data_IF_462005990113
#
_entry.id   IF_462005990113
#
_cell.length_a   1.000
_cell.length_b   1.000
_cell.length_c   1.000
_cell.angle_alpha   90.00
_cell.angle_beta   90.00
_cell.angle_gamma   90.00
#
_symmetry.space_group_name_H-M   'P 1'
#
loop_
_entity.id
_entity.type
_entity.pdbx_description
1 polymer ?
#
# COMPACT_ATOMS: atom_id res chain seq x y z
N UNK A 1 -25.87 -17.35 -11.87
CA UNK A 1 -26.05 -16.24 -12.25
C UNK A 1 -24.35 -15.16 -11.86
N UNK A 2 -24.47 -14.68 -12.86
CA UNK A 2 -23.14 -13.94 -12.79
C UNK A 2 -23.86 -12.11 -12.08
N UNK A 3 -23.81 -12.06 -10.56
CA UNK A 3 -24.27 -10.77 -10.28
C UNK A 3 -23.47 -9.65 -11.34
N UNK A 4 -24.28 -8.69 -11.68
CA UNK A 4 -24.15 -7.71 -12.29
C UNK A 4 -23.24 -6.40 -11.90
N UNK A 5 -22.23 -5.56 -12.27
CA UNK A 5 -21.45 -5.19 -11.59
C UNK A 5 -22.25 -4.24 -10.78
N UNK A 6 -23.50 -3.35 -11.61
CA UNK A 6 -23.91 -1.90 -11.00
C UNK A 6 -24.90 -2.60 -10.09
N UNK A 7 -25.79 -4.34 -10.04
CA UNK A 7 -26.29 -4.19 -8.66
C UNK A 7 -25.48 -4.36 -7.58
N UNK A 8 -23.96 -4.87 -7.66
CA UNK A 8 -22.99 -5.51 -6.81
C UNK A 8 -22.43 -3.22 -5.86
N UNK A 9 -22.31 -2.85 -6.47
CA UNK A 9 -22.39 -1.30 -6.39
C UNK A 9 -22.96 -0.59 -5.54
N UNK A 10 -24.76 -0.82 -6.38
CA UNK A 10 -25.85 -0.90 -5.25
C UNK A 10 -25.87 -1.27 -3.82
N UNK A 11 -25.40 -2.33 -3.69
CA UNK A 11 -25.01 -2.76 -3.02
C UNK A 11 -24.22 -2.55 -1.87
N UNK A 12 -23.06 -2.14 -2.41
CA UNK A 12 -21.89 -1.38 -1.59
C UNK A 12 -22.23 0.11 -1.36
N UNK A 13 -23.12 0.34 -2.08
CA UNK A 13 -23.61 2.42 -1.52
C UNK A 13 -24.39 1.64 -0.69
N UNK A 14 -25.30 1.05 -0.56
CA UNK A 14 -26.22 0.67 1.08
C UNK A 14 -25.49 0.30 2.15
N UNK A 15 -24.08 -0.30 1.69
CA UNK A 15 -23.59 -0.92 2.85
C UNK A 15 -22.45 0.19 3.37
N UNK A 16 -22.30 0.98 2.56
CA UNK A 16 -21.18 2.57 3.32
C UNK A 16 -22.32 3.38 3.72
N UNK A 17 -23.77 3.36 3.15
CA UNK A 17 -24.17 4.38 3.96
C UNK A 17 -24.95 3.80 5.39
N UNK A 18 -25.16 2.63 5.63
CA UNK A 18 -25.41 1.70 7.02
C UNK A 18 -24.46 1.72 7.85
N UNK A 19 -23.50 1.75 7.30
CA UNK A 19 -22.38 1.62 8.54
C UNK A 19 -21.19 2.63 8.18
N UNK A 20 -21.89 3.76 7.79
CA UNK A 20 -21.19 5.11 7.40
C UNK A 20 -21.86 6.21 8.16
N UNK A 21 -23.15 6.02 8.11
CA UNK A 21 -24.22 7.02 8.64
C UNK A 21 -23.86 8.05 9.51
N UNK A 22 -23.12 7.75 10.23
CA UNK A 22 -22.69 8.61 11.69
C UNK A 22 -21.43 9.15 11.46
N UNK A 23 -20.42 8.79 10.32
CA UNK A 23 -19.40 9.31 10.22
C UNK A 23 -18.10 8.21 9.83
N UNK A 24 -17.27 8.14 9.10
CA UNK A 24 -16.62 7.25 8.77
C UNK A 24 -14.88 7.82 8.74
N UNK A 25 -13.97 7.03 8.66
CA UNK A 25 -12.31 7.28 8.87
C UNK A 25 -11.97 6.30 7.73
N UNK A 26 -11.15 6.87 6.74
CA UNK A 26 -10.65 5.61 5.69
C UNK A 26 -9.57 5.43 6.12
N UNK A 27 -9.11 4.30 5.95
CA UNK A 27 -8.00 4.44 5.95
C UNK A 27 -7.07 4.31 4.46
N UNK A 28 -6.13 5.60 4.39
CA UNK A 28 -5.94 6.06 3.00
C UNK A 28 -4.44 6.53 2.53
N UNK A 29 -4.50 5.66 1.52
CA UNK A 29 -3.07 5.59 0.87
C UNK A 29 -2.56 6.01 -0.61
N UNK A 30 -3.83 6.43 -0.61
CA UNK A 30 -3.77 7.03 -2.51
C UNK A 30 -3.60 6.17 -3.25
N UNK A 31 -3.76 4.67 -2.90
CA UNK A 31 -3.57 3.20 -4.11
C UNK A 31 -4.89 3.37 -4.78
N UNK A 32 -5.32 2.16 -6.13
CA UNK A 32 -6.60 2.34 -6.34
C UNK A 32 -7.63 2.14 -5.46
N UNK A 33 -7.44 1.28 -4.58
CA UNK A 33 -8.17 0.80 -3.60
C UNK A 33 -8.70 1.96 -2.89
N UNK A 34 -7.91 2.50 -1.85
CA UNK A 34 -8.27 3.15 -0.87
C UNK A 34 -8.89 4.88 -1.58
N UNK A 35 -8.46 4.51 -2.73
CA UNK A 35 -8.84 6.15 -3.54
C UNK A 35 -10.05 5.93 -3.91
N UNK A 36 -10.49 4.79 -4.61
CA UNK A 36 -11.87 4.65 -4.83
C UNK A 36 -12.98 4.63 -3.74
N UNK A 37 -12.28 3.85 -3.23
CA UNK A 37 -13.45 3.45 -1.62
C UNK A 37 -13.56 4.95 -1.24
N UNK A 38 -12.22 5.88 -0.57
CA UNK A 38 -12.92 7.24 -0.68
C UNK A 38 -13.54 8.08 -1.58
N UNK A 39 -13.57 7.99 -2.86
CA UNK A 39 -14.29 8.70 -3.27
C UNK A 39 -16.12 8.61 -3.61
N UNK A 40 -16.09 6.81 -3.47
CA UNK A 40 -17.37 6.58 -3.08
C UNK A 40 -18.26 7.06 -1.87
N UNK A 41 -16.91 6.95 -0.68
CA UNK A 41 -17.81 6.85 0.77
C UNK A 41 -17.61 8.83 0.58
N UNK A 42 -17.07 10.07 -0.05
CA UNK A 42 -17.18 10.89 -0.29
C UNK A 42 -18.59 11.16 -0.90
N UNK A 43 -18.93 10.91 -2.16
CA UNK A 43 -20.19 10.73 -3.03
C UNK A 43 -21.37 10.55 -2.07
N UNK A 44 -21.37 9.16 -1.40
CA UNK A 44 -22.56 8.62 -0.72
C UNK A 44 -22.71 9.64 0.88
N UNK A 45 -21.78 9.90 1.62
CA UNK A 45 -22.07 10.51 2.69
C UNK A 45 -21.30 11.79 2.90
N UNK A 46 -20.62 12.39 1.95
CA UNK A 46 -20.57 14.16 1.76
C UNK A 46 -19.19 14.13 2.97
N UNK A 47 -19.86 15.18 3.70
CA UNK A 47 -18.98 15.64 4.98
C UNK A 47 -18.81 14.63 6.08
N UNK A 48 -19.40 13.46 6.30
CA UNK A 48 -19.31 12.38 6.64
C UNK A 48 -17.87 11.44 6.90
N UNK A 49 -17.68 11.68 5.57
CA UNK A 49 -16.37 10.74 5.39
C UNK A 49 -15.28 11.56 5.28
N UNK A 50 -13.94 11.24 5.89
CA UNK A 50 -12.63 11.55 6.70
C UNK A 50 -11.87 10.82 5.74
N UNK A 51 -10.68 11.11 4.89
CA UNK A 51 -9.70 10.22 4.24
C UNK A 51 -8.39 10.47 5.48
N UNK A 52 -7.56 9.48 5.93
CA UNK A 52 -7.06 9.80 6.90
C UNK A 52 -5.57 8.81 5.96
N UNK A 53 -4.40 9.56 6.00
CA UNK A 53 -3.59 8.91 5.71
C UNK A 53 -1.90 8.65 7.01
N UNK A 54 -1.52 7.39 7.15
CA UNK A 54 -0.75 7.33 8.26
C UNK A 54 0.96 7.23 7.33
N UNK A 55 1.57 8.20 8.48
CA UNK A 55 3.06 8.53 7.53
C UNK A 55 3.86 7.91 8.61
N UNK A 56 4.94 7.03 8.15
CA UNK A 56 5.86 5.88 8.92
C UNK A 56 6.98 5.86 8.27
N UNK A 57 7.95 5.67 8.72
CA UNK A 57 9.68 5.44 8.00
C UNK A 57 9.43 4.22 6.99
N UNK A 58 8.12 3.54 6.71
CA UNK A 58 8.05 2.12 6.24
C UNK A 58 6.80 2.57 4.82
N UNK A 59 7.14 3.98 4.79
CA UNK A 59 5.85 4.29 3.30
C UNK A 59 7.16 5.43 2.60
N UNK A 60 7.00 5.39 1.44
CA UNK A 60 7.71 6.19 0.48
C UNK A 60 7.28 7.56 0.58
N UNK A 61 8.15 8.22 0.54
CA UNK A 61 7.71 10.26 0.51
C UNK A 61 6.60 10.62 -0.71
N UNK A 62 7.54 10.15 -1.93
CA UNK A 62 6.47 10.22 -2.88
C UNK A 62 5.01 9.61 -2.84
N UNK A 63 5.00 8.65 -2.10
CA UNK A 63 3.49 7.78 -2.26
C UNK A 63 2.80 9.16 -1.23
N UNK A 64 3.17 9.41 -0.26
CA UNK A 64 2.73 10.30 1.03
C UNK A 64 2.08 11.85 0.14
N UNK A 65 2.85 12.03 -0.85
CA UNK A 65 2.49 13.21 -1.60
C UNK A 65 1.45 13.22 -2.49
N UNK A 66 1.72 11.92 -3.13
CA UNK A 66 0.66 11.73 -4.28
C UNK A 66 -0.87 10.96 -3.66
N UNK A 67 -0.94 10.82 -2.57
CA UNK A 67 -2.19 10.56 -1.55
C UNK A 67 -2.49 12.02 -1.01
N UNK A 68 -1.94 12.92 -0.60
CA UNK A 68 -2.24 14.49 -0.51
C UNK A 68 -2.99 14.82 -1.72
N UNK A 69 -2.81 14.45 -3.10
CA UNK A 69 -3.13 15.03 -4.26
C UNK A 69 -4.26 14.53 -4.60
N UNK A 70 -4.40 13.07 -4.61
CA UNK A 70 -5.42 12.36 -4.91
C UNK A 70 -6.49 12.81 -3.87
N UNK A 71 -6.93 12.74 -2.76
CA UNK A 71 -7.79 13.63 -2.05
C UNK A 71 -7.97 14.89 -2.13
N UNK A 72 -7.48 15.63 -2.76
CA UNK A 72 -7.29 17.00 -2.96
C UNK A 72 -8.56 16.73 -4.09
N UNK A 73 -8.00 16.16 -5.25
CA UNK A 73 -8.69 15.98 -6.98
C UNK A 73 -10.16 15.24 -6.15
N UNK A 74 -9.94 14.16 -5.03
CA UNK A 74 -11.45 14.01 -5.03
C UNK A 74 -12.67 15.10 -4.22
N UNK A 75 -11.32 16.00 -3.16
CA UNK A 75 -12.53 16.59 -2.51
C UNK A 75 -13.11 16.51 -1.11
N UNK A 76 -12.23 15.44 -0.49
CA UNK A 76 -12.19 14.51 0.85
C UNK A 76 -11.51 15.55 1.62
N UNK A 77 -12.38 15.79 2.89
CA UNK A 77 -11.64 16.18 4.14
C UNK A 77 -10.50 15.20 4.43
N UNK A 78 -8.91 15.79 4.09
CA UNK A 78 -8.25 14.29 4.71
C UNK A 78 -7.29 15.03 6.07
N UNK A 79 -6.97 14.21 6.63
CA UNK A 79 -5.73 14.24 7.88
C UNK A 79 -4.89 12.64 7.66
N UNK A 80 -3.83 13.80 7.91
CA UNK A 80 -2.83 13.24 8.14
C UNK A 80 -1.99 13.15 9.56
N UNK A 81 -1.74 12.16 9.89
CA UNK A 81 -1.17 11.19 11.05
C UNK A 81 -0.30 10.48 11.00
N UNK A 82 0.91 11.00 11.81
CA UNK A 82 2.36 9.85 12.28
C UNK A 82 1.84 8.65 13.06
N UNK A 83 2.46 8.11 12.22
CA UNK A 83 2.94 6.48 12.67
C UNK A 83 4.39 5.59 12.99
N UNK A 84 4.78 5.07 13.57
CA UNK A 84 6.28 4.48 13.88
C UNK A 84 6.11 2.74 14.18
N UNK A 85 5.90 2.34 12.98
CA UNK A 85 6.08 0.97 13.43
C UNK A 85 7.09 0.16 13.44
N UNK A 86 8.81 1.13 13.73
CA UNK A 86 9.51 0.77 14.02
C UNK A 86 9.58 0.72 15.70
N UNK A 87 8.80 1.12 16.28
CA UNK A 87 8.95 0.95 18.36
C UNK A 87 7.78 -0.21 18.72
N UNK A 88 7.69 -0.84 17.79
CA UNK A 88 7.10 -2.56 17.68
C UNK A 88 8.40 -3.37 17.60
N UNK A 89 8.34 -3.91 18.03
CA UNK A 89 9.59 -5.00 18.42
C UNK A 89 8.51 -6.33 17.67
N UNK A 90 7.53 -6.56 17.24
CA UNK A 90 7.00 -7.50 16.57
C UNK A 90 6.92 -6.81 15.18
N UNK A 91 7.39 -5.67 15.02
CA UNK A 91 7.32 -4.96 13.51
C UNK A 91 8.58 -5.76 13.07
N UNK A 92 9.41 -5.13 14.08
CA UNK A 92 11.00 -4.45 13.56
C UNK A 92 11.91 -6.21 13.49
N UNK A 93 10.98 -7.12 14.27
CA UNK A 93 12.20 -8.38 13.99
C UNK A 93 11.57 -8.97 12.61
N UNK A 94 10.44 -8.33 11.68
CA UNK A 94 9.99 -8.81 10.19
C UNK A 94 9.43 -10.38 10.27
N UNK A 95 8.52 -10.49 10.86
CA UNK A 95 8.21 -12.52 11.11
C UNK A 95 7.28 -12.54 10.06
N UNK A 96 7.46 -13.28 9.57
CA UNK A 96 5.93 -13.47 8.08
C UNK A 96 4.09 -12.71 8.68
N UNK A 97 4.19 -12.74 9.86
CA UNK A 97 2.90 -11.74 10.03
C UNK A 97 2.92 -10.58 10.63
N UNK A 98 4.16 -10.01 9.95
CA UNK A 98 4.54 -8.12 10.51
C UNK A 98 3.37 -7.08 10.38
N UNK A 99 2.41 -8.14 9.16
CA UNK A 99 1.23 -7.37 8.42
C UNK A 99 0.44 -7.24 9.42
N UNK A 100 0.26 -7.91 10.34
CA UNK A 100 -0.97 -7.71 11.33
C UNK A 100 -0.64 -6.63 12.19
N UNK A 101 0.77 -7.08 13.15
CA UNK A 101 1.04 -5.93 13.94
C UNK A 101 0.97 -4.53 13.20
N UNK A 102 1.39 -4.44 12.05
CA UNK A 102 1.56 -3.44 11.72
C UNK A 102 -0.48 -2.38 11.02
N UNK A 103 -1.10 -3.45 10.72
CA UNK A 103 -2.33 -3.19 10.48
C UNK A 103 -3.37 -2.69 11.47
N UNK A 104 -2.43 -3.62 12.73
CA UNK A 104 -2.90 -3.33 14.52
C UNK A 104 -3.18 -1.84 14.95
N UNK A 105 -2.03 -1.58 14.93
CA UNK A 105 -1.69 -0.49 15.18
C UNK A 105 -2.60 0.87 14.49
N UNK A 106 -2.18 0.62 13.15
CA UNK A 106 -2.92 1.69 11.97
C UNK A 106 -4.51 1.74 12.82
N UNK A 107 -5.41 0.78 12.75
CA UNK A 107 -6.51 0.36 13.61
C UNK A 107 -6.47 1.45 14.52
N UNK A 108 -5.64 0.77 15.67
CA UNK A 108 -5.71 1.69 16.92
C UNK A 108 -5.61 3.31 16.58
N UNK A 109 -4.93 3.49 15.86
CA UNK A 109 -4.67 5.31 15.34
C UNK A 109 -5.79 5.50 14.68
N UNK A 110 -6.49 5.14 13.85
CA UNK A 110 -7.72 5.58 12.91
C UNK A 110 -8.78 5.46 13.78
N UNK A 111 -8.68 4.14 14.49
CA UNK A 111 -9.87 4.58 15.65
C UNK A 111 -9.97 5.83 16.54
N UNK A 112 -9.07 6.31 17.03
CA UNK A 112 -8.29 7.28 17.75
C UNK A 112 -8.91 8.68 17.26
N UNK A 113 -8.75 8.55 15.84
CA UNK A 113 -9.26 9.87 14.87
C UNK A 113 -10.83 9.93 15.09
N UNK A 114 -11.42 8.73 14.43
CA UNK A 114 -12.67 8.69 14.55
C UNK A 114 -13.27 9.27 15.80
N UNK A 115 -12.95 8.63 16.52
CA UNK A 115 -13.46 9.14 18.13
C UNK A 115 -13.70 10.62 18.19
N UNK A 116 -12.20 11.44 18.08
CA UNK A 116 -12.36 12.48 18.38
C UNK A 116 -12.82 13.61 17.55
N UNK A 117 -13.47 13.10 16.16
CA UNK A 117 -14.51 13.33 14.89
C UNK A 117 -15.57 13.42 15.77
N UNK A 118 -16.14 12.11 16.61
CA UNK A 118 -17.43 11.84 16.95
C UNK A 118 -17.70 10.67 16.27
N UNK A 119 -17.12 10.04 15.02
CA UNK A 119 -17.16 9.16 14.45
C UNK A 119 -16.86 7.59 14.99
N UNK A 120 -17.80 6.71 14.75
CA UNK A 120 -17.53 5.12 15.12
C UNK A 120 -16.68 4.33 13.67
N UNK A 121 -16.80 4.14 12.61
CA UNK A 121 -16.68 3.55 11.74
C UNK A 121 -15.27 3.75 11.17
N UNK A 122 -14.36 2.80 10.78
CA UNK A 122 -13.37 2.87 10.18
C UNK A 122 -13.26 1.57 8.83
N UNK A 123 -13.32 2.06 7.82
CA UNK A 123 -13.09 1.44 6.59
C UNK A 123 -11.91 1.19 6.03
N UNK A 124 -11.11 0.40 5.43
CA UNK A 124 -10.04 -0.12 5.08
C UNK A 124 -10.24 -1.09 3.72
N UNK A 125 -9.07 -0.60 2.75
CA UNK A 125 -9.46 -0.96 1.45
C UNK A 125 -8.71 -2.54 1.42
N UNK A 126 -9.17 -3.42 2.11
CA UNK A 126 -8.90 -4.99 1.84
C UNK A 126 -9.99 -5.48 0.80
N UNK A 127 -9.76 -5.71 -0.60
CA UNK A 127 -10.52 -6.34 -1.87
C UNK A 127 -10.39 -7.86 -1.95
N UNK A 128 -11.60 -8.77 -2.73
CA UNK A 128 -12.19 -9.99 -2.73
C UNK A 128 -10.85 -10.54 -2.75
N UNK A 129 -10.09 -9.77 -4.05
CA UNK A 129 -8.72 -10.35 -4.51
C UNK A 129 -7.54 -10.66 -3.68
N UNK A 130 -7.65 -10.21 -2.51
CA UNK A 130 -6.29 -10.09 -1.44
C UNK A 130 -6.81 -11.90 -1.11
N UNK A 131 -8.04 -11.59 -0.55
CA UNK A 131 -8.37 -12.61 0.63
C UNK A 131 -7.90 -14.17 0.16
N UNK A 132 -7.44 -14.37 -1.02
CA UNK A 132 -6.66 -15.91 -1.74
C UNK A 132 -5.24 -16.20 -1.63
N UNK A 133 -4.92 -15.18 -0.90
CA UNK A 133 -3.59 -15.05 -0.66
C UNK A 133 -2.82 -14.52 0.64
N UNK A 134 -1.22 -14.69 0.80
CA UNK A 134 -0.82 -14.43 2.16
C UNK A 134 -1.01 -13.28 2.94
N UNK A 135 -2.19 -12.69 3.60
CA UNK A 135 -2.59 -11.67 3.63
C UNK A 135 -2.72 -11.49 5.29
N UNK A 136 -1.27 -12.06 6.41
CA UNK A 136 -2.10 -11.68 8.03
C UNK A 136 -2.40 -10.85 8.38
N UNK A 137 -2.25 -9.18 7.63
CA UNK A 137 -2.97 -8.26 8.36
C UNK A 137 -4.55 -8.44 8.25
N UNK A 138 -4.86 -9.23 7.32
CA UNK A 138 -6.81 -8.97 7.07
C UNK A 138 -7.32 -9.81 8.60
N UNK A 139 -6.23 -10.85 9.32
CA UNK A 139 -6.63 -10.71 10.57
C UNK A 139 -7.06 -9.62 11.68
N UNK A 140 -6.10 -8.41 11.35
CA UNK A 140 -6.03 -7.53 12.59
C UNK A 140 -7.93 -6.86 12.06
N UNK A 141 -8.41 -6.72 10.87
CA UNK A 141 -9.67 -6.03 10.31
C UNK A 141 -10.22 -7.33 11.34
N UNK A 142 -10.79 -8.13 11.11
CA UNK A 142 -11.58 -9.26 11.92
C UNK A 142 -11.69 -9.09 14.01
N UNK A 143 -10.63 -9.09 13.76
CA UNK A 143 -10.61 -8.43 15.31
C UNK A 143 -10.91 -7.56 15.89
N UNK A 144 -10.99 -6.29 14.79
CA UNK A 144 -11.27 -5.10 15.60
C UNK A 144 -12.93 -4.59 15.01
N UNK A 145 -13.81 -4.30 16.23
CA UNK A 145 -15.04 -3.69 16.30
C UNK A 145 -14.93 -2.76 15.57
N UNK A 146 -16.36 -2.47 14.56
CA UNK A 146 -16.15 -1.09 13.35
C UNK A 146 -15.33 -0.94 13.01
N UNK A 147 -14.14 -1.88 12.59
CA UNK A 147 -13.42 -1.84 10.99
C UNK A 147 -13.92 -2.30 10.09
N UNK A 148 -13.98 -1.86 9.24
CA UNK A 148 -14.75 -3.17 7.99
C UNK A 148 -14.28 -2.63 6.59
N UNK A 149 -13.93 -3.95 5.79
CA UNK A 149 -13.45 -4.14 4.41
C UNK A 149 -14.88 -3.74 3.26
N UNK A 150 -15.25 -2.55 3.12
CA UNK A 150 -16.28 -2.73 2.23
C UNK A 150 -16.38 -3.36 1.02
N UNK A 151 -14.83 -3.62 0.69
CA UNK A 151 -14.95 -4.09 -1.02
C UNK A 151 -14.95 -5.59 -0.95
N UNK A 152 -13.93 -6.34 0.19
CA UNK A 152 -14.03 -7.77 0.84
C UNK A 152 -15.30 -8.16 0.79
N UNK A 153 -16.39 -7.29 1.65
CA UNK A 153 -17.52 -8.04 2.47
C UNK A 153 -18.62 -8.00 1.30
N UNK A 154 -18.24 -6.87 0.14
CA UNK A 154 -19.18 -6.84 -1.19
C UNK A 154 -18.58 -7.57 -2.26
N UNK A 155 -17.54 -8.54 -2.14
CA UNK A 155 -17.19 -9.73 -3.10
C UNK A 155 -16.32 -8.83 -4.14
N UNK A 156 -15.68 -7.45 -4.02
CA UNK A 156 -15.12 -6.71 -4.98
C UNK A 156 -13.68 -7.29 -5.52
N UNK A 157 -13.49 -7.84 -6.82
CA UNK A 157 -12.03 -8.02 -7.20
C UNK A 157 -11.78 -6.97 -7.82
N UNK A 158 -10.18 -6.84 -7.70
CA UNK A 158 -9.03 -5.67 -8.14
C UNK A 158 -10.00 -5.11 -9.18
N UNK A 159 -10.15 -5.70 -10.82
CA UNK A 159 -10.35 -5.37 -11.75
C UNK A 159 -11.79 -4.57 -11.39
N UNK A 160 -12.76 -5.07 -10.65
CA UNK A 160 -14.09 -4.46 -10.70
C UNK A 160 -13.92 -2.84 -9.94
N UNK A 161 -12.57 -3.10 -8.77
CA UNK A 161 -12.26 -1.54 -8.40
C UNK A 161 -11.39 -1.05 -9.34
N UNK A 162 -10.73 -1.40 -10.28
CA UNK A 162 -10.19 -0.64 -11.66
C UNK A 162 -10.82 0.27 -12.16
N UNK A 163 -12.41 -0.48 -12.66
CA UNK A 163 -13.08 -0.20 -13.43
C UNK A 163 -13.82 0.57 -12.89
N UNK A 164 -14.29 0.84 -12.05
CA UNK A 164 -15.19 1.86 -10.94
C UNK A 164 -14.06 3.02 -10.99
N UNK A 165 -12.96 2.91 -10.65
CA UNK A 165 -11.96 4.19 -10.48
C UNK A 165 -12.32 4.80 -11.99
N UNK A 166 -12.09 3.84 -13.13
CA UNK A 166 -11.69 4.47 -14.25
C UNK A 166 -13.47 5.75 -14.42
N UNK A 167 -14.67 4.71 -14.17
CA UNK A 167 -16.11 5.60 -14.61
C UNK A 167 -15.88 7.11 -13.67
N UNK A 168 -15.06 6.64 -12.02
CA UNK A 168 -15.26 7.96 -11.96
C UNK A 168 -14.05 9.66 -12.07
N UNK A 169 -13.50 8.74 -13.52
CA UNK A 169 -12.25 9.74 -13.89
C UNK A 169 -10.83 9.44 -12.92
N UNK A 170 -10.60 8.77 -11.72
CA UNK A 170 -9.54 8.90 -11.32
C UNK A 170 -8.07 8.71 -11.65
N UNK A 171 -7.13 9.86 -11.41
CA UNK A 171 -5.99 9.41 -11.76
C UNK A 171 -4.94 8.14 -11.50
N UNK A 172 -5.52 7.76 -10.53
CA UNK A 172 -4.69 6.81 -10.17
C UNK A 172 -5.89 5.24 -10.86
N UNK A 173 -6.46 5.34 -11.99
CA UNK A 173 -6.98 3.97 -11.99
C UNK A 173 -6.21 2.32 -12.45
N UNK A 174 -4.84 3.13 -12.94
CA UNK A 174 -3.62 2.20 -13.72
C UNK A 174 -2.78 2.28 -12.86
N UNK A 175 -2.41 2.80 -11.66
CA UNK A 175 -1.74 2.81 -10.82
C UNK A 175 -1.06 1.61 -10.37
N UNK A 176 -0.16 1.08 -10.26
CA UNK A 176 0.42 -0.17 -9.82
C UNK A 176 0.33 -0.48 -8.14
N UNK A 177 0.30 -1.54 -8.14
CA UNK A 177 0.47 -1.88 -6.69
C UNK A 177 1.29 -1.35 -5.55
N UNK A 178 0.81 -0.84 -4.73
CA UNK A 178 1.89 -0.41 -3.73
C UNK A 178 2.53 -1.36 -2.93
N UNK A 179 3.72 -1.47 -1.97
CA UNK A 179 3.83 -2.18 -1.14
C UNK A 179 4.64 -1.54 0.04
N UNK A 180 4.49 -1.62 1.18
CA UNK A 180 5.68 -0.84 2.36
C UNK A 180 7.54 -0.78 1.67
N UNK A 181 7.78 -0.22 2.24
CA UNK A 181 9.51 -0.56 2.08
C UNK A 181 10.10 -1.62 2.93
N UNK A 182 9.00 -2.39 4.16
CA UNK A 182 9.60 -3.31 4.60
C UNK A 182 9.75 -4.57 3.99
N UNK A 183 9.25 -4.33 3.12
CA UNK A 183 8.69 -5.55 2.01
C UNK A 183 10.51 -5.76 1.21
N UNK A 184 10.81 -4.91 0.83
CA UNK A 184 12.47 -5.17 0.52
C UNK A 184 13.58 -6.07 1.23
N UNK A 185 12.61 -6.15 2.89
CA UNK A 185 13.74 -6.77 3.63
C UNK A 185 13.37 -8.39 3.49
N UNK A 186 13.84 -9.16 3.77
CA UNK A 186 13.66 -10.52 3.66
C UNK A 186 13.01 -10.87 5.21
N UNK A 187 12.03 -12.02 5.35
CA UNK A 187 12.05 -11.86 6.44
C UNK A 187 12.62 -12.63 7.21
N UNK A 188 12.53 -12.67 8.78
CA UNK A 188 13.08 -12.97 9.59
C UNK A 188 15.04 -11.52 10.02
N UNK A 189 14.80 -10.88 8.65
CA UNK A 189 15.89 -10.14 8.86
C UNK A 189 15.49 -8.59 9.47
N UNK A 190 16.03 -7.95 10.37
CA UNK A 190 15.56 -6.96 10.94
C UNK A 190 15.55 -5.49 10.09
N UNK A 191 13.97 -5.28 10.69
CA UNK A 191 13.77 -3.85 9.69
C UNK A 191 14.54 -2.59 10.54
N UNK A 192 15.23 -1.76 9.85
CA UNK A 192 15.84 -0.60 10.72
C UNK A 192 15.30 0.49 10.19
N UNK A 193 15.51 1.63 10.26
CA UNK A 193 15.23 2.96 9.36
C UNK A 193 16.70 2.86 8.78
N UNK A 194 17.89 2.76 8.95
CA UNK A 194 18.76 2.86 8.09
C UNK A 194 18.53 2.13 6.68
N UNK A 195 18.05 0.43 6.55
CA UNK A 195 17.90 0.24 5.99
C UNK A 195 16.58 0.66 4.74
N UNK A 196 15.41 1.27 5.67
CA UNK A 196 14.03 1.59 4.65
C UNK A 196 14.16 2.63 4.02
N UNK A 197 15.53 3.89 4.76
CA UNK A 197 16.41 4.92 4.06
C UNK A 197 16.56 4.36 2.57
N UNK A 198 17.53 3.18 2.72
CA UNK A 198 18.67 2.91 1.40
C UNK A 198 17.56 2.75 0.27
N UNK A 199 16.90 1.49 0.79
CA UNK A 199 15.99 1.04 -0.41
C UNK A 199 15.00 2.27 -1.00
N UNK A 200 14.38 2.69 -0.02
CA UNK A 200 13.62 3.93 -0.63
C UNK A 200 14.14 5.00 -1.46
N UNK A 201 15.20 5.61 -0.88
CA UNK A 201 16.32 6.27 -1.97
C UNK A 201 16.92 5.65 -3.01
N UNK A 202 17.39 4.09 -3.07
CA UNK A 202 17.62 3.81 -3.78
C UNK A 202 16.67 3.37 -5.26
N UNK A 203 15.02 3.01 -4.32
CA UNK A 203 14.08 3.25 -5.67
C UNK A 203 13.88 4.37 -6.45
N UNK A 204 13.96 5.72 -5.67
CA UNK A 204 14.21 6.48 -6.02
C UNK A 204 14.95 7.15 -7.27
N UNK A 205 16.03 7.17 -6.85
CA UNK A 205 17.09 7.49 -7.77
C UNK A 205 17.25 6.65 -9.16
N UNK A 206 16.88 4.91 -9.38
CA UNK A 206 16.15 4.12 -10.55
C UNK A 206 15.65 4.68 -11.14
N UNK A 207 14.65 4.99 -10.40
CA UNK A 207 13.41 5.68 -11.04
C UNK A 207 13.35 6.78 -12.07
N UNK A 208 14.29 7.87 -11.10
CA UNK A 208 14.75 9.03 -12.05
C UNK A 208 15.40 8.49 -13.37
N UNK A 209 16.35 8.08 -12.72
CA UNK A 209 17.15 7.64 -14.35
C UNK A 209 16.83 6.91 -14.87
N UNK A 210 15.66 5.61 -14.86
CA UNK A 210 14.94 5.31 -15.94
C UNK A 210 14.13 5.50 -16.58
N UNK A 211 13.01 6.14 -15.89
CA UNK A 211 11.85 5.77 -16.04
C UNK A 211 10.74 5.22 -15.75
N UNK A 212 11.55 4.14 -14.93
CA UNK A 212 10.83 2.71 -14.97
C UNK A 212 9.20 3.22 -13.54
N UNK A 213 8.43 2.23 -13.81
CA UNK A 213 7.03 2.83 -13.24
C UNK A 213 6.56 0.91 -12.15
N UNK A 214 7.27 0.05 -12.23
CA UNK A 214 7.84 -1.19 -11.36
C UNK A 214 8.95 -1.10 -11.27
N UNK A 215 9.12 -0.94 -10.15
CA UNK A 215 10.32 -1.02 -9.37
C UNK A 215 10.78 -1.91 -7.96
N UNK A 216 11.52 -2.54 -7.71
CA UNK A 216 11.73 -2.29 -6.29
C UNK A 216 13.32 -3.35 -5.84
N UNK A 217 13.47 -2.70 -4.99
CA UNK A 217 15.09 -2.39 -4.50
C UNK A 217 15.09 -3.29 -3.37
N UNK A 218 15.72 -4.96 -3.64
CA UNK A 218 15.29 -5.86 -2.31
C UNK A 218 16.75 -5.82 -1.45
N UNK A 219 16.51 -5.46 -0.26
CA UNK A 219 18.10 -5.61 0.50
C UNK A 219 18.77 -6.74 1.23
N UNK A 220 19.33 -7.52 0.57
CA UNK A 220 20.47 -8.95 1.17
C UNK A 220 21.20 -8.60 1.77
N UNK A 221 21.07 -8.01 3.31
CA UNK A 221 22.62 -7.91 3.88
C UNK A 221 23.35 -6.72 2.97
N UNK A 222 23.14 -5.89 2.43
CA UNK A 222 24.05 -5.28 1.50
C UNK A 222 24.52 -5.64 0.05
N UNK A 223 23.24 -6.44 -0.25
CA UNK A 223 23.34 -7.04 -1.76
C UNK A 223 21.79 -6.54 -2.37
N UNK A 224 22.17 -4.70 -3.28
CA UNK A 224 20.91 -4.47 -4.03
C UNK A 224 20.47 -5.54 -5.03
N UNK A 225 19.40 -6.24 -4.65
CA UNK A 225 18.56 -6.89 -6.20
C UNK A 225 17.92 -6.03 -6.46
N UNK A 226 17.77 -5.68 -7.87
CA UNK A 226 16.90 -4.68 -8.53
C UNK A 226 15.92 -5.70 -9.14
N UNK A 227 14.34 -5.58 -8.45
CA UNK A 227 13.16 -5.99 -9.41
C UNK A 227 12.66 -5.07 -10.63
N UNK A 228 12.48 -5.39 -11.74
CA UNK A 228 11.69 -4.25 -12.42
C UNK A 228 10.85 -5.30 -12.99
N UNK A 229 9.38 -4.34 -13.50
CA UNK A 229 8.50 -4.71 -14.59
C UNK A 229 8.97 -5.47 -15.55
N UNK A 230 8.39 -6.55 -15.94
CA UNK A 230 9.15 -7.56 -17.06
C UNK A 230 8.85 -6.81 -18.51
N UNK A 231 8.43 -5.83 -18.61
CA UNK A 231 7.65 -4.97 -20.30
C UNK A 231 8.92 -3.75 -19.86
N UNK A 232 9.83 -3.43 -18.85
CA UNK A 232 10.14 -2.23 -18.08
C UNK A 232 11.63 -2.71 -18.42
N UNK A 233 12.23 -4.23 -18.40
CA UNK A 233 13.85 -3.96 -18.36
C UNK A 233 14.63 -3.97 -19.33
N UNK A 234 13.69 -3.64 -20.14
CA UNK A 234 14.86 -2.93 -21.73
C UNK A 234 14.91 -1.17 -21.14
N UNK A 235 14.64 -0.58 -20.29
CA UNK A 235 15.47 0.53 -19.59
C UNK A 235 16.43 0.27 -19.18
N UNK A 236 16.81 -1.13 -18.94
CA UNK A 236 18.11 -0.86 -18.61
C UNK A 236 19.35 -1.60 -18.88
N UNK A 237 19.06 -1.61 -20.14
CA UNK A 237 19.84 -2.25 -21.63
C UNK A 237 20.90 -1.16 -21.70
N UNK A 238 21.31 -0.43 -20.96
CA UNK A 238 21.94 1.11 -21.35
C UNK A 238 23.37 0.82 -20.46
N UNK A 239 24.72 0.68 -21.00
CA UNK A 239 25.87 0.38 -20.01
C UNK A 239 26.04 1.71 -19.30
N UNK A 240 25.72 3.21 -19.81
CA UNK A 240 25.71 4.05 -18.96
C UNK A 240 24.67 4.54 -17.79
N UNK A 241 23.35 3.96 -17.65
CA UNK A 241 22.70 4.02 -16.85
C UNK A 241 22.82 3.12 -15.77
N UNK A 242 23.65 1.51 -16.13
CA UNK A 242 23.91 0.51 -15.80
C UNK A 242 25.02 1.28 -14.49
N UNK A 243 25.85 1.72 -14.59
CA UNK A 243 27.17 2.52 -14.50
C UNK A 243 26.78 3.39 -13.28
N UNK A 244 25.89 4.27 -13.48
CA UNK A 244 25.42 4.92 -12.80
C UNK A 244 24.34 4.97 -11.76
N UNK A 245 23.53 3.81 -11.98
CA UNK A 245 22.88 2.89 -11.22
C UNK A 245 23.80 2.48 -9.87
N UNK A 246 24.76 1.57 -10.34
CA UNK A 246 26.05 0.88 -9.62
C UNK A 246 26.50 2.13 -8.65
N UNK A 247 27.23 3.25 -9.23
CA UNK A 247 27.95 4.29 -8.21
C UNK A 247 27.10 4.69 -7.28
N UNK A 248 25.53 5.05 -7.47
CA UNK A 248 24.76 5.60 -6.66
C UNK A 248 24.35 4.82 -5.58
N UNK A 249 23.91 3.60 -5.69
CA UNK A 249 23.94 2.78 -5.02
C UNK A 249 24.84 2.21 -4.00
N UNK A 250 25.91 2.53 -4.88
CA UNK A 250 27.10 1.75 -3.53
C UNK A 250 27.50 3.21 -2.37
N UNK A 251 27.16 4.38 -3.10
CA UNK A 251 27.05 5.27 -2.03
C UNK A 251 26.01 5.13 -0.87
N UNK A 252 24.71 4.72 -1.17
CA UNK A 252 23.83 4.18 -0.36
C UNK A 252 24.29 3.25 0.75
N UNK A 253 25.26 2.28 0.39
CA UNK A 253 25.81 1.31 1.35
C UNK A 253 25.94 -0.17 0.93
N UNK A 254 25.29 -0.35 -0.26
CA UNK A 254 25.25 -1.73 -1.00
C UNK A 254 26.57 -2.24 -1.56
N UNK A 255 27.09 -3.34 -1.47
CA UNK A 255 28.46 -3.32 -1.67
C UNK A 255 27.89 -4.33 -2.99
N UNK A 256 27.20 -4.45 -3.39
CA UNK A 256 26.70 -5.74 -5.38
C UNK A 256 25.65 -4.82 -5.17
N UNK A 257 25.70 -4.53 -6.30
CA UNK A 257 24.12 -4.49 -7.10
C UNK A 257 23.74 -5.67 -7.79
N UNK A 258 22.41 -6.20 -8.37
CA UNK A 258 22.31 -7.28 -8.99
C UNK A 258 20.79 -6.73 -10.03
N UNK A 259 20.55 -7.29 -10.98
CA UNK A 259 19.13 -7.42 -11.66
C UNK A 259 18.59 -8.45 -11.55
N UNK A 260 17.08 -9.04 -11.13
CA UNK A 260 16.77 -10.33 -10.79
C UNK A 260 16.12 -9.99 -12.26
N UNK A 261 16.90 -11.21 -13.01
CA UNK A 261 16.80 -11.83 -14.48
C UNK A 261 14.57 -12.30 -14.83
N UNK A 262 14.61 -12.80 -13.35
CA UNK A 262 12.96 -13.28 -13.33
C UNK A 262 11.77 -11.80 -13.44
N UNK A 263 12.60 -10.84 -12.58
CA UNK A 263 12.12 -9.31 -12.73
C UNK A 263 10.95 -9.48 -11.73
N UNK A 264 10.06 -8.27 -11.76
CA UNK A 264 9.06 -8.24 -10.58
C UNK A 264 8.22 -9.13 -10.24
N UNK A 265 7.99 -9.61 -9.29
CA UNK A 265 6.85 -10.95 -8.88
C UNK A 265 6.34 -10.51 -7.48
N UNK A 266 4.48 -10.18 -7.38
CA UNK A 266 4.05 -10.48 -5.92
C UNK A 266 4.68 -11.62 -5.55
N UNK A 267 4.80 -11.48 -4.12
CA UNK A 267 5.26 -12.66 -3.21
C UNK A 267 6.93 -12.85 -3.10
N UNK A 268 7.36 -12.16 -4.02
CA UNK A 268 8.98 -12.75 -3.99
C UNK A 268 9.62 -13.17 -3.23
N UNK A 269 9.68 -11.97 -2.10
CA UNK A 269 9.96 -12.50 -0.55
C UNK A 269 9.65 -13.87 0.22
N UNK A 270 8.69 -14.61 0.17
CA UNK A 270 7.82 -15.42 0.23
C UNK A 270 9.14 -16.60 0.54
N UNK A 271 9.49 -16.61 -0.84
CA UNK A 271 10.99 -17.61 -1.17
C UNK A 271 12.13 -17.53 -0.21
N UNK A 272 12.00 -16.98 0.87
CA UNK A 272 13.03 -16.14 1.70
C UNK A 272 12.59 -16.60 3.06
N UNK A 273 11.44 -17.00 3.45
CA UNK A 273 10.76 -18.34 4.08
C UNK A 273 11.79 -19.28 3.88
N UNK A 274 12.63 -19.90 4.98
CA UNK A 274 13.49 -21.19 5.16
C UNK A 274 12.23 -22.36 5.33
N UNK A 275 12.15 -23.26 4.28
CA UNK A 275 11.83 -24.89 4.41
C UNK A 275 12.29 -24.92 5.56
N UNK A 276 12.03 -24.72 6.57
CA UNK A 276 12.19 -25.93 7.62
C UNK A 276 11.65 -27.18 7.70
#
# INVERSE_FOLDING_TARGET
MTVNLDEKIERLRHFIYEKGKDGVVIAFSGGVDSSTLTALCKEILGEKAVAVTAVSPTYPQEEIEEAVKVARDIGIRHIVVETNELSDENFVRNPEDRCYYCKKDLFICLKNVAKNLGFKAVFEGTNFSDLSGHRPGFRAVKEMEDVYSPWAENNFTKEEIRMIARRMGLSVSDKPPLACLASRIPFGEQITAERLIRVGKAEQIIKRLTGTRQLRVRDHNGLARIEVGKNERKLFFDAEIMDKIVIELKKLGFKYVTMDLEGYRTGSMLLTLEDT
#
